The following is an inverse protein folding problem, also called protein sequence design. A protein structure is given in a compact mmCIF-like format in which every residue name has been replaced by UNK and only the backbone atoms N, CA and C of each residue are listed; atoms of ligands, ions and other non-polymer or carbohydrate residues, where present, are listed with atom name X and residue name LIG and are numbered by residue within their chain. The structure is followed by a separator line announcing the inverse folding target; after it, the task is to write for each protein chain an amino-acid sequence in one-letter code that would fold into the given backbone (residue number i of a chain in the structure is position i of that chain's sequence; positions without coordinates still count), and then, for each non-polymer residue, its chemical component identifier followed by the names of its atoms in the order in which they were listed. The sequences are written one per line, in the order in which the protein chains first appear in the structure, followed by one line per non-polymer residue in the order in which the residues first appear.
data_IF_173558551379
#
_entry.id   IF_173558551379
#
_cell.length_a   1.000
_cell.length_b   1.000
_cell.length_c   1.000
_cell.angle_alpha   90.00
_cell.angle_beta   90.00
_cell.angle_gamma   90.00
#
_symmetry.space_group_name_H-M   'P 1'
#
loop_
_entity.id
_entity.type
_entity.pdbx_description
1 polymer ?
#
# COMPACT_ATOMS: atom_id res chain seq x y z
N UNK A 1 3.60 24.68 12.23
CA UNK A 1 4.25 24.93 10.95
C UNK A 1 3.94 24.41 9.96
N UNK A 2 3.72 24.60 8.90
CA UNK A 2 2.98 23.05 7.62
C UNK A 2 4.54 21.98 7.62
N UNK A 3 3.95 20.85 7.31
CA UNK A 3 4.41 19.97 7.02
C UNK A 3 5.20 19.99 5.61
N UNK A 4 6.44 19.94 5.44
CA UNK A 4 7.33 19.74 4.31
C UNK A 4 7.61 18.53 3.70
N UNK A 5 6.96 18.35 2.75
CA UNK A 5 7.08 16.75 2.08
C UNK A 5 8.04 16.91 0.59
N UNK A 6 8.49 15.93 0.67
CA UNK A 6 9.36 16.11 -1.13
C UNK A 6 8.86 14.79 -1.67
N UNK A 7 8.19 14.48 -2.68
CA UNK A 7 8.06 13.56 -3.37
C UNK A 7 8.89 12.87 -4.16
N UNK A 8 9.47 11.25 -4.21
CA UNK A 8 9.83 10.70 -4.95
C UNK A 8 9.17 9.66 -5.51
N UNK A 9 9.14 9.53 -7.28
CA UNK A 9 7.62 9.07 -7.80
C UNK A 9 6.61 10.31 -7.73
N UNK A 10 6.05 10.48 -8.72
CA UNK A 10 4.94 11.43 -9.15
C UNK A 10 3.50 10.67 -9.98
N UNK A 11 3.44 9.40 -10.10
CA UNK A 11 2.62 9.02 -10.37
C UNK A 11 1.23 9.05 -10.16
N UNK A 12 0.56 7.94 -10.37
CA UNK A 12 -1.14 7.85 -10.06
C UNK A 12 -1.11 8.23 -8.32
N UNK A 13 -0.73 7.31 -7.39
CA UNK A 13 -0.69 7.71 -6.21
C UNK A 13 -0.41 8.66 -5.90
N UNK A 14 1.30 9.68 -6.03
CA UNK A 14 1.72 10.47 -5.85
C UNK A 14 1.17 11.50 -5.84
N UNK A 15 0.14 12.06 -7.37
CA UNK A 15 -1.07 12.61 -7.80
C UNK A 15 -2.12 12.78 -6.84
N UNK A 16 -2.60 11.44 -6.39
CA UNK A 16 -3.95 11.76 -5.59
C UNK A 16 -3.64 11.93 -4.61
N UNK A 17 -2.59 11.58 -3.57
CA UNK A 17 -2.10 12.75 -2.10
C UNK A 17 -2.34 14.02 -2.33
N UNK A 18 -1.81 14.55 -3.43
CA UNK A 18 -1.65 15.98 -3.78
C UNK A 18 -3.21 16.51 -3.95
N UNK A 19 -3.89 15.92 -4.96
CA UNK A 19 -5.18 16.40 -4.61
C UNK A 19 -6.17 16.18 -3.94
N UNK A 20 -5.76 15.35 -2.71
CA UNK A 20 -6.51 15.23 -1.06
C UNK A 20 -5.62 16.64 -0.09
N UNK A 21 -4.46 16.75 -0.60
CA UNK A 21 -4.15 18.03 0.02
C UNK A 21 -4.32 18.83 -0.10
N UNK A 22 -4.81 19.54 -1.41
CA UNK A 22 -5.12 20.64 -2.18
C UNK A 22 -6.78 20.89 -1.79
N UNK A 23 -7.26 19.62 -2.12
CA UNK A 23 -8.74 19.63 -2.21
C UNK A 23 -8.87 19.70 -0.78
N UNK A 24 -8.51 19.02 0.01
CA UNK A 24 -9.02 18.86 1.59
C UNK A 24 -8.53 20.19 2.87
N UNK A 25 -7.62 20.71 1.83
CA UNK A 25 -6.80 21.75 2.86
C UNK A 25 -7.03 22.46 4.13
N UNK A 26 -8.61 22.98 3.97
CA UNK A 26 -8.82 23.73 4.86
C UNK A 26 -9.50 22.84 5.52
N UNK A 27 -10.52 21.64 5.33
CA UNK A 27 -10.66 20.64 6.31
C UNK A 27 -9.51 19.94 7.09
N UNK A 28 -8.66 19.64 6.83
CA UNK A 28 -7.28 18.68 7.30
C UNK A 28 -6.58 20.03 8.21
N UNK A 29 -7.33 21.22 8.29
CA UNK A 29 -6.28 22.35 8.98
C UNK A 29 -7.21 22.50 10.23
N UNK A 30 -8.48 22.21 10.23
CA UNK A 30 -9.34 22.60 11.06
C UNK A 30 -9.84 21.58 12.06
N UNK A 31 -9.61 19.91 11.44
CA UNK A 31 -10.39 19.21 12.14
C UNK A 31 -9.00 17.97 12.31
N UNK A 32 -7.74 18.19 12.23
CA UNK A 32 -6.72 17.31 12.37
C UNK A 32 -5.43 18.70 12.92
N UNK A 33 -5.22 19.93 12.44
CA UNK A 33 -4.39 20.85 12.62
C UNK A 33 -3.46 20.48 11.59
N UNK A 34 -3.76 20.10 10.64
CA UNK A 34 -2.35 19.40 9.55
C UNK A 34 -2.22 20.80 8.65
N UNK A 35 -1.10 21.18 8.24
CA UNK A 35 -0.86 21.66 7.23
C UNK A 35 0.19 21.33 6.38
N UNK A 36 0.17 21.25 5.16
CA UNK A 36 1.24 20.13 4.05
C UNK A 36 1.69 21.37 3.11
N UNK A 37 2.94 21.60 3.16
CA UNK A 37 3.71 22.14 1.53
C UNK A 37 4.81 21.45 1.11
N UNK A 38 3.94 21.00 -0.40
CA UNK A 38 5.17 20.56 -1.30
C UNK A 38 6.30 20.93 -1.36
N UNK A 39 7.35 20.75 -1.18
CA UNK A 39 8.72 21.22 -1.19
C UNK A 39 9.32 20.84 -2.40
N UNK A 40 9.15 20.08 -2.93
CA UNK A 40 10.18 18.94 -3.82
C UNK A 40 9.22 17.45 -4.69
N UNK A 41 9.61 17.67 -5.30
CA UNK A 41 9.35 15.96 -6.42
C UNK A 41 10.58 15.96 -7.54
N UNK A 42 10.34 14.40 -7.20
CA UNK A 42 11.47 14.05 -8.16
C UNK A 42 11.24 12.60 -8.70
N UNK A 43 10.77 12.70 -10.23
CA UNK A 43 9.89 11.43 -10.70
C UNK A 43 11.28 11.14 -11.89
N UNK A 44 11.12 10.12 -12.03
CA UNK A 44 12.07 9.55 -12.99
C UNK A 44 11.70 10.10 -14.96
N UNK A 45 10.49 9.91 -14.98
CA UNK A 45 9.65 10.10 -16.14
C UNK A 45 9.64 11.78 -16.54
N UNK A 46 9.31 12.27 -15.58
CA UNK A 46 8.10 13.85 -15.41
C UNK A 46 9.20 14.90 -14.85
N UNK A 47 10.20 14.47 -14.64
CA UNK A 47 11.89 15.96 -14.29
C UNK A 47 11.35 15.88 -13.16
N UNK A 48 12.29 17.11 -12.62
CA UNK A 48 12.29 17.20 -11.48
C UNK A 48 12.11 18.73 -10.72
N UNK A 49 11.90 19.03 -9.74
CA UNK A 49 11.59 20.66 -9.08
C UNK A 49 11.52 20.74 -7.62
N UNK A 50 12.42 21.64 -7.10
CA UNK A 50 12.36 21.84 -5.72
C UNK A 50 12.54 22.98 -5.41
N UNK A 51 11.75 24.13 -4.34
CA UNK A 51 11.68 25.39 -4.14
C UNK A 51 11.32 25.31 -2.52
N UNK A 52 12.24 26.03 -1.62
CA UNK A 52 12.34 25.55 -0.32
C UNK A 52 11.29 25.96 0.49
N UNK A 53 10.73 27.33 -0.58
CA UNK A 53 9.03 28.02 0.37
C UNK A 53 7.94 27.18 -0.63
N UNK A 54 8.07 25.83 -1.27
CA UNK A 54 7.15 24.95 -1.11
C UNK A 54 6.44 25.18 -2.37
N UNK A 55 5.95 24.45 -3.64
CA UNK A 55 4.95 24.84 -4.77
C UNK A 55 3.63 24.63 -5.01
N UNK A 56 3.42 25.33 -5.86
CA UNK A 56 2.07 25.32 -5.88
C UNK A 56 1.49 23.54 -6.69
N UNK A 57 0.44 23.23 -5.51
CA UNK A 57 0.46 22.18 -5.97
C UNK A 57 -0.73 21.91 -7.25
N UNK A 58 -1.91 23.23 -7.31
CA UNK A 58 -2.74 23.58 -8.82
C UNK A 58 -1.93 23.31 -9.71
N UNK A 59 -0.83 24.27 -9.87
CA UNK A 59 0.05 24.53 -11.03
C UNK A 59 0.60 23.68 -11.00
N UNK A 60 1.68 22.46 -10.59
CA UNK A 60 2.11 21.05 -10.50
C UNK A 60 1.05 20.14 -11.25
N UNK A 61 -0.06 20.21 -10.33
CA UNK A 61 -1.33 19.10 -11.07
C UNK A 61 -1.67 19.66 -12.71
N UNK A 62 -1.92 21.18 -12.88
CA UNK A 62 -2.12 21.25 -14.22
C UNK A 62 -1.12 21.43 -15.40
N UNK A 63 0.16 21.76 -15.32
CA UNK A 63 1.37 21.31 -15.86
C UNK A 63 1.67 20.23 -16.19
N UNK A 64 1.89 18.90 -15.39
CA UNK A 64 1.60 17.60 -15.60
C UNK A 64 0.34 17.27 -16.84
N UNK A 65 -0.57 17.79 -16.42
CA UNK A 65 -2.08 17.19 -16.88
C UNK A 65 -1.63 17.52 -18.82
N UNK A 66 -1.04 19.05 -18.39
CA UNK A 66 -0.84 19.64 -19.88
C UNK A 66 0.06 19.18 -21.19
N UNK A 67 1.12 19.07 -20.34
CA UNK A 67 2.46 18.45 -20.82
C UNK A 67 3.36 17.18 -20.35
N UNK A 68 2.64 16.61 -19.68
CA UNK A 68 3.34 15.38 -18.91
C UNK A 68 4.81 15.06 -18.39
N UNK A 69 5.06 16.80 -18.45
CA UNK A 69 6.66 17.02 -17.51
C UNK A 69 6.55 18.09 -16.53
N UNK A 70 7.61 18.38 -15.76
CA UNK A 70 7.88 19.38 -14.29
C UNK A 70 8.44 20.23 -14.85
N UNK A 71 9.34 19.76 -15.97
CA UNK A 71 10.10 20.51 -16.63
C UNK A 71 9.46 21.84 -16.91
N UNK A 72 8.06 22.13 -17.40
CA UNK A 72 7.30 23.09 -17.87
C UNK A 72 7.00 23.63 -16.70
N UNK A 73 6.92 23.76 -15.51
CA UNK A 73 6.43 24.79 -13.85
C UNK A 73 6.73 25.87 -14.18
N UNK A 74 6.24 26.76 -13.88
CA UNK A 74 6.78 28.18 -14.42
C UNK A 74 8.36 28.68 -13.33
N UNK A 75 9.01 29.45 -14.03
CA UNK A 75 9.98 30.06 -13.60
C UNK A 75 9.92 30.33 -12.68
N UNK A 76 10.59 30.90 -11.57
CA UNK A 76 10.48 31.50 -10.13
C UNK A 76 11.98 31.92 -9.14
N UNK A 77 12.21 32.89 -8.42
CA UNK A 77 13.36 32.82 -7.91
C UNK A 77 13.49 31.78 -7.21
N UNK A 78 14.57 31.26 -6.89
CA UNK A 78 14.78 29.93 -5.94
C UNK A 78 14.12 28.73 -6.16
N UNK A 79 13.45 28.67 -7.75
CA UNK A 79 13.41 26.96 -8.15
C UNK A 79 14.89 26.10 -8.45
N UNK A 80 14.88 25.22 -8.30
CA UNK A 80 16.12 23.89 -8.55
C UNK A 80 15.17 22.91 -9.92
N UNK A 81 16.22 22.93 -10.25
CA UNK A 81 15.62 21.50 -11.01
C UNK A 81 16.75 20.33 -11.20
N UNK A 82 16.20 19.01 -12.00
CA UNK A 82 17.14 17.80 -12.58
C UNK A 82 18.20 17.17 -11.30
N UNK A 83 17.51 17.73 -9.92
CA UNK A 83 17.79 17.13 -8.76
C UNK A 83 17.28 15.34 -9.24
N UNK A 84 18.08 14.10 -8.55
CA UNK A 84 17.89 12.78 -8.58
C UNK A 84 17.26 12.79 -7.38
N UNK A 85 16.58 11.64 -7.25
CA UNK A 85 15.71 11.25 -6.18
C UNK A 85 16.69 11.01 -4.61
N UNK A 86 17.93 10.43 -4.65
CA UNK A 86 18.66 10.84 -3.42
C UNK A 86 19.21 12.12 -3.69
N UNK A 87 19.48 13.49 -4.01
CA UNK A 87 19.51 14.47 -3.82
C UNK A 87 18.71 15.24 -3.10
N UNK A 88 17.32 14.29 -3.93
CA UNK A 88 16.24 15.05 -3.69
C UNK A 88 16.06 14.55 -1.99
N UNK A 89 16.51 13.42 -1.52
CA UNK A 89 16.13 13.31 -0.23
C UNK A 89 16.67 13.91 0.83
N UNK A 90 18.21 14.31 0.15
CA UNK A 90 19.35 14.46 1.65
C UNK A 90 19.53 16.11 1.72
N UNK A 91 19.07 16.70 0.03
CA UNK A 91 19.45 18.33 0.49
C UNK A 91 18.15 18.93 0.38
N UNK A 92 16.65 18.82 0.43
CA UNK A 92 16.06 19.24 0.44
C UNK A 92 15.37 19.67 2.07
N UNK A 93 14.55 20.59 2.25
CA UNK A 93 14.16 21.30 3.96
C UNK A 93 12.71 20.49 3.87
N UNK A 94 12.45 18.97 3.12
CA UNK A 94 11.76 18.27 3.65
C UNK A 94 11.45 17.68 5.07
N UNK A 95 10.41 17.52 5.87
CA UNK A 95 10.54 17.07 6.73
C UNK A 95 10.20 15.61 6.81
N UNK A 96 9.43 15.42 5.64
CA UNK A 96 8.76 13.17 5.15
C UNK A 96 8.94 13.46 3.78
N UNK A 97 9.57 12.12 3.58
CA UNK A 97 9.27 11.90 2.37
C UNK A 97 8.39 10.77 1.83
N UNK A 98 7.76 11.36 0.62
CA UNK A 98 6.88 10.35 0.04
C UNK A 98 7.46 9.37 -0.77
N UNK A 99 7.57 8.44 -0.49
CA UNK A 99 8.21 7.46 -1.38
C UNK A 99 6.97 6.72 -1.97
N UNK A 100 6.64 6.78 -3.44
CA UNK A 100 6.12 6.07 -4.12
C UNK A 100 6.65 5.93 -5.35
N UNK A 101 7.71 5.96 -5.97
CA UNK A 101 8.50 5.64 -7.10
C UNK A 101 7.96 4.16 -7.52
N UNK A 102 8.68 3.83 -8.65
CA UNK A 102 8.55 2.36 -9.59
C UNK A 102 9.43 1.44 -8.02
N UNK A 103 9.08 0.40 -7.61
CA UNK A 103 10.35 -0.41 -7.08
C UNK A 103 10.02 -2.02 -7.55
N UNK A 104 11.39 -2.36 -7.89
CA UNK A 104 11.38 -3.57 -8.24
C UNK A 104 11.19 -4.28 -7.60
N UNK A 105 10.05 -5.25 -7.49
CA UNK A 105 9.65 -6.38 -6.06
C UNK A 105 10.32 -7.77 -5.99
N UNK A 106 11.25 -7.85 -6.10
CA UNK A 106 12.15 -8.92 -6.28
C UNK A 106 13.84 -8.70 -5.31
N UNK A 107 14.02 -7.25 -5.74
CA UNK A 107 14.44 -6.54 -4.71
C UNK A 107 14.78 -5.42 -4.13
N UNK A 108 13.52 -4.64 -3.96
CA UNK A 108 13.27 -3.66 -3.32
C UNK A 108 13.15 -2.25 -3.98
N UNK A 109 14.53 -2.21 -4.87
CA UNK A 109 15.17 -1.17 -5.05
C UNK A 109 13.90 -0.11 -6.12
N UNK A 110 14.63 0.92 -6.17
CA UNK A 110 15.89 1.88 -5.53
C UNK A 110 14.90 2.48 -3.53
N UNK A 111 13.61 1.42 -3.64
CA UNK A 111 12.98 2.17 -2.76
C UNK A 111 13.64 1.92 -1.09
N UNK A 112 14.31 0.99 -0.87
CA UNK A 112 15.34 0.48 0.53
C UNK A 112 16.40 1.95 0.88
N UNK A 113 16.90 2.08 -0.88
CA UNK A 113 17.90 3.42 -0.38
C UNK A 113 17.37 4.56 -0.32
N UNK A 114 16.13 4.71 -0.97
CA UNK A 114 15.25 5.90 -0.68
C UNK A 114 15.09 6.26 0.82
N UNK A 115 14.88 4.84 1.47
CA UNK A 115 14.65 4.64 2.91
C UNK A 115 15.60 5.23 3.48
N UNK A 116 16.37 4.32 3.24
CA UNK A 116 17.82 4.68 3.85
C UNK A 116 18.79 5.81 4.36
N UNK A 117 18.39 6.74 2.83
CA UNK A 117 18.91 8.11 2.86
C UNK A 117 18.07 8.83 3.53
N UNK A 118 16.64 8.93 3.74
CA UNK A 118 15.96 9.65 4.62
C UNK A 118 16.21 9.54 5.98
N UNK A 119 16.27 8.21 6.33
CA UNK A 119 16.41 8.27 7.73
C UNK A 119 17.78 8.53 8.32
N UNK A 120 19.11 8.38 7.39
CA UNK A 120 20.08 8.81 7.92
C UNK A 120 20.28 10.36 7.93
N UNK A 121 19.19 11.21 7.37
CA UNK A 121 19.17 12.76 7.50
C UNK A 121 17.69 13.04 8.83
N UNK A 122 17.43 12.12 9.10
CA UNK A 122 15.85 12.29 10.03
C UNK A 122 14.87 12.72 9.75
N UNK A 123 14.68 11.95 8.71
CA UNK A 123 13.37 12.39 8.06
C UNK A 123 12.70 11.21 8.22
N UNK A 124 11.01 11.73 7.92
CA UNK A 124 10.19 10.09 8.30
C UNK A 124 9.83 9.83 6.81
N UNK A 125 9.60 9.44 6.56
CA UNK A 125 9.09 7.98 5.11
C UNK A 125 7.85 7.92 5.51
N UNK A 126 6.72 8.25 4.10
CA UNK A 126 5.33 7.43 3.93
C UNK A 126 5.47 7.16 2.59
N UNK A 127 5.10 6.06 2.57
CA UNK A 127 5.50 4.68 1.61
C UNK A 127 4.06 4.03 1.39
N UNK A 128 4.11 3.84 -0.15
CA UNK A 128 3.03 2.72 -0.72
C UNK A 128 3.88 1.44 -1.90
N UNK A 129 4.92 1.33 -1.51
CA UNK A 129 6.03 0.50 -2.16
C UNK A 129 6.53 -0.59 -1.05
N UNK A 130 6.02 -2.11 -1.60
CA UNK A 130 5.75 -3.24 -0.48
C UNK A 130 7.53 -3.62 -0.32
N UNK A 131 8.01 -3.77 -1.51
CA UNK A 131 9.43 -3.80 -1.34
C UNK A 131 10.12 -3.75 0.16
N UNK A 132 10.46 -2.61 -0.04
CA UNK A 132 11.26 -2.07 1.59
C UNK A 132 10.43 -2.93 2.56
N UNK A 133 9.43 -2.90 2.68
CA UNK A 133 8.57 -3.48 4.01
C UNK A 133 8.39 -5.06 3.83
N UNK A 134 8.24 -5.97 2.67
CA UNK A 134 8.65 -6.89 2.70
C UNK A 134 9.66 -7.45 2.90
N UNK A 135 11.17 -6.85 1.99
CA UNK A 135 12.49 -7.42 2.29
C UNK A 135 13.54 -7.00 3.12
N UNK A 136 13.47 -6.02 3.87
CA UNK A 136 13.94 -4.98 4.54
C UNK A 136 13.43 -4.68 6.17
N UNK A 137 12.25 -5.66 6.54
CA UNK A 137 11.35 -4.77 7.53
C UNK A 137 12.55 -4.01 8.42
N UNK A 138 13.04 -5.48 9.17
CA UNK A 138 13.89 -5.33 10.55
C UNK A 138 14.75 -4.03 10.11
N UNK A 139 15.45 -3.98 9.04
CA UNK A 139 16.85 -3.00 9.06
C UNK A 139 16.12 -2.09 8.82
N UNK A 140 15.40 -1.48 8.53
CA UNK A 140 14.53 -0.33 8.16
C UNK A 140 14.18 0.10 9.00
N UNK A 141 12.94 -0.69 10.33
CA UNK A 141 12.48 -0.45 11.47
C UNK A 141 13.60 0.08 12.21
N UNK A 142 14.64 -0.42 12.73
CA UNK A 142 15.56 -0.51 13.47
C UNK A 142 16.30 0.62 12.89
N UNK A 143 16.92 0.94 11.69
CA UNK A 143 17.23 2.37 11.17
C UNK A 143 16.22 3.74 11.26
N UNK A 144 14.95 3.88 11.20
CA UNK A 144 13.95 4.68 11.51
C UNK A 144 13.78 4.92 13.06
N UNK A 145 14.18 3.80 13.76
CA UNK A 145 13.99 4.33 15.46
C UNK A 145 15.83 4.31 15.65
N UNK A 146 16.99 4.22 15.28
CA UNK A 146 17.79 4.81 15.65
C UNK A 146 17.73 6.42 15.52
N UNK A 147 17.29 7.05 14.09
CA UNK A 147 17.19 8.49 13.75
C UNK A 147 16.14 9.42 14.23
N UNK A 148 15.13 8.33 14.69
CA UNK A 148 14.03 9.19 15.40
C UNK A 148 13.38 9.87 14.41
N UNK A 149 13.05 8.93 13.22
CA UNK A 149 12.54 9.20 12.10
C UNK A 149 10.76 8.06 12.47
N UNK A 150 9.82 8.84 11.46
CA UNK A 150 8.84 7.58 11.72
C UNK A 150 8.91 7.26 10.32
N UNK A 151 8.01 5.51 10.39
CA UNK A 151 8.06 4.70 8.49
C UNK A 151 6.49 4.75 8.65
N UNK A 152 5.81 5.14 8.13
CA UNK A 152 4.99 5.05 7.66
C UNK A 152 4.35 4.02 6.21
N UNK A 153 3.62 3.24 6.23
CA UNK A 153 3.62 2.27 5.22
C UNK A 153 1.78 1.69 4.90
N UNK A 154 0.95 1.97 5.55
CA UNK A 154 -0.46 1.77 5.42
C UNK A 154 -0.75 1.41 4.20
N UNK A 155 -0.48 2.05 2.95
CA UNK A 155 -0.94 1.69 2.07
C UNK A 155 -0.16 0.74 0.87
N UNK A 156 0.64 -0.21 1.73
CA UNK A 156 1.40 -1.64 1.16
C UNK A 156 1.11 -2.56 1.41
N UNK A 157 -0.41 -2.95 2.28
CA UNK A 157 -1.79 -3.32 2.54
C UNK A 157 -3.42 -2.80 2.33
N UNK A 158 -3.78 -3.39 1.42
CA UNK A 158 -5.75 -2.95 0.93
C UNK A 158 -5.88 -1.66 0.65
N UNK A 159 -4.36 -0.99 0.20
CA UNK A 159 -4.49 0.44 0.14
C UNK A 159 -5.14 1.49 0.81
N UNK A 160 -6.28 2.35 1.31
CA UNK A 160 -6.45 2.88 2.25
C UNK A 160 -7.46 2.29 3.19
N UNK A 161 -7.66 1.25 3.39
CA UNK A 161 -8.27 0.20 4.20
C UNK A 161 -7.39 -0.24 5.28
N UNK A 162 -7.66 0.42 6.62
CA UNK A 162 -6.50 0.22 7.73
C UNK A 162 -6.35 -1.28 8.32
N UNK A 163 -5.81 -1.83 7.05
CA UNK A 163 -4.86 -3.50 7.33
C UNK A 163 -3.95 -3.31 8.26
N UNK A 164 -3.29 -2.84 8.55
CA UNK A 164 -1.99 -2.31 9.54
C UNK A 164 -2.28 -1.63 10.69
N UNK A 165 -2.68 -0.22 10.40
CA UNK A 165 -3.37 0.64 11.75
C UNK A 165 -4.59 -0.07 12.63
N UNK A 166 -5.15 -0.53 11.88
CA UNK A 166 -6.26 -1.27 12.85
C UNK A 166 -5.77 -1.80 13.65
N UNK A 167 -5.37 -3.40 13.23
CA UNK A 167 -4.49 -3.81 14.91
C UNK A 167 -3.69 -3.66 16.04
N UNK A 168 -2.87 -2.29 15.14
CA UNK A 168 -2.03 -1.69 15.95
C UNK A 168 -3.04 -0.61 16.69
N UNK A 169 -3.83 -0.42 16.87
CA UNK A 169 -4.53 0.72 17.48
C UNK A 169 -5.67 0.06 18.13
N UNK A 170 -6.47 -0.50 17.75
CA UNK A 170 -8.25 -1.43 17.96
C UNK A 170 -8.10 -2.60 18.32
N UNK A 171 -7.07 -3.39 18.30
CA UNK A 171 -6.74 -4.57 18.67
C UNK A 171 -5.38 -4.88 19.43
N UNK A 172 -4.49 -3.53 19.99
CA UNK A 172 -3.98 -3.41 20.95
C UNK A 172 -4.27 -4.55 22.37
N UNK A 173 -3.44 -5.55 22.73
CA UNK A 173 -3.14 -6.13 23.99
C UNK A 173 -3.92 -7.46 23.47
N UNK A 174 -4.61 -8.18 22.42
CA UNK A 174 -4.96 -9.64 21.99
C UNK A 174 -3.44 -10.18 21.30
N UNK A 175 -3.17 -11.36 21.49
CA UNK A 175 -2.88 -12.15 20.67
C UNK A 175 -3.42 -12.23 19.63
N UNK A 176 -2.59 -12.11 18.34
CA UNK A 176 -2.88 -12.21 16.71
C UNK A 176 -2.54 -13.72 16.26
N UNK A 177 -3.55 -14.43 16.70
CA UNK A 177 -2.74 -16.15 16.17
C UNK A 177 -2.91 -16.34 14.79
N UNK A 178 -4.03 -15.75 13.76
CA UNK A 178 -4.00 -16.05 12.45
C UNK A 178 -4.95 -14.92 11.80
N UNK A 179 -4.24 -14.73 10.48
CA UNK A 179 -4.84 -13.67 9.85
C UNK A 179 -4.58 -14.77 8.31
N UNK A 180 -5.80 -14.37 7.92
CA UNK A 180 -6.73 -14.36 6.30
C UNK A 180 -6.94 -13.52 5.94
N UNK A 181 -6.98 -12.94 4.31
CA UNK A 181 -7.30 -12.58 3.89
C UNK A 181 -7.51 -12.55 1.99
N UNK A 182 -8.30 -11.80 1.65
CA UNK A 182 -8.34 -12.40 -0.07
C UNK A 182 -7.55 -10.80 -0.43
N UNK A 183 -6.30 -10.67 -0.30
CA UNK A 183 -5.47 -9.49 -0.14
C UNK A 183 -5.34 -9.13 -2.02
N UNK A 184 -5.95 -9.96 -2.93
CA UNK A 184 -5.71 -9.16 -4.58
C UNK A 184 -7.24 -9.15 -5.11
N UNK A 185 -7.24 -7.91 -5.87
CA UNK A 185 -8.54 -7.77 -5.79
C UNK A 185 -9.14 -8.05 -7.39
N UNK A 186 -8.10 -7.91 -8.26
CA UNK A 186 -8.10 -9.00 -9.52
C UNK A 186 -8.43 -10.47 -9.73
N UNK A 187 -7.87 -11.56 -8.65
CA UNK A 187 -7.52 -13.01 -8.42
C UNK A 187 -9.42 -12.72 -8.26
N UNK A 188 -9.64 -11.89 -6.91
CA UNK A 188 -11.11 -11.87 -6.25
C UNK A 188 -12.50 -11.94 -7.47
N UNK A 189 -11.73 -10.66 -8.54
CA UNK A 189 -12.64 -10.47 -9.49
C UNK A 189 -12.74 -11.37 -10.26
N UNK A 190 -11.61 -12.21 -10.70
CA UNK A 190 -12.03 -13.22 -11.92
C UNK A 190 -13.19 -14.47 -11.49
N UNK A 191 -12.58 -15.13 -10.14
CA UNK A 191 -13.40 -15.64 -9.47
C UNK A 191 -14.86 -15.69 -9.19
N UNK A 192 -15.08 -14.26 -9.15
CA UNK A 192 -16.93 -13.87 -8.86
C UNK A 192 -16.97 -14.13 -9.94
N UNK A 193 -16.51 -13.55 -11.09
CA UNK A 193 -17.55 -13.46 -12.48
C UNK A 193 -17.32 -15.00 -13.34
N UNK A 194 -16.58 -15.75 -12.84
CA UNK A 194 -16.30 -17.34 -13.13
C UNK A 194 -17.57 -18.14 -12.15
N UNK A 195 -18.05 -17.57 -11.07
CA UNK A 195 -18.97 -17.78 -10.21
C UNK A 195 -20.53 -17.65 -10.15
N UNK A 196 -19.78 -15.85 -10.68
CA UNK A 196 -21.95 -15.51 -10.95
C UNK A 196 -22.53 -15.86 -12.39
N UNK A 197 -21.63 -15.40 -13.38
CA UNK A 197 -21.70 -15.24 -14.90
C UNK A 197 -21.51 -16.82 -15.92
N UNK A 198 -20.23 -17.71 -14.82
CA UNK A 198 -20.28 -18.89 -15.30
C UNK A 198 -19.43 -19.08 -16.82
N UNK A 199 -18.17 -18.09 -16.94
CA UNK A 199 -17.54 -17.75 -18.12
C UNK A 199 -15.93 -18.65 -17.44
N UNK A 200 -15.58 -18.68 -18.67
CA UNK A 200 -14.37 -19.35 -18.18
C UNK A 200 -13.31 -18.70 -17.49
N UNK A 201 -12.27 -19.09 -16.89
CA UNK A 201 -11.05 -17.92 -16.48
C UNK A 201 -10.69 -17.22 -17.29
N UNK A 202 -10.24 -17.71 -18.48
CA UNK A 202 -9.82 -17.30 -19.75
C UNK A 202 -10.84 -15.84 -20.04
N UNK A 203 -12.31 -16.02 -20.15
CA UNK A 203 -13.02 -14.84 -20.48
C UNK A 203 -12.78 -13.69 -19.41
N UNK A 204 -12.87 -14.28 -17.84
CA UNK A 204 -12.67 -13.53 -16.63
C UNK A 204 -11.89 -12.46 -16.82
N UNK A 205 -10.49 -13.14 -17.20
CA UNK A 205 -9.17 -12.20 -17.05
C UNK A 205 -9.77 -11.03 -18.11
N UNK A 206 -9.60 -11.80 -19.20
CA UNK A 206 -9.94 -10.54 -20.39
C UNK A 206 -10.52 -9.86 -20.11
N UNK A 207 -11.70 -9.73 -19.11
CA UNK A 207 -12.75 -9.04 -19.24
C UNK A 207 -12.08 -7.91 -17.79
N UNK A 208 -11.34 -8.82 -16.80
CA UNK A 208 -10.49 -7.94 -16.03
C UNK A 208 -9.29 -6.49 -16.36
N UNK A 209 -8.97 -7.61 -17.45
CA UNK A 209 -7.75 -6.36 -18.19
C UNK A 209 -8.51 -5.60 -18.73
N UNK A 210 -9.76 -5.62 -19.73
CA UNK A 210 -10.43 -4.16 -20.32
C UNK A 210 -11.13 -3.65 -19.40
N UNK A 211 -11.43 -3.55 -18.20
CA UNK A 211 -11.72 -2.65 -17.09
C UNK A 211 -10.53 -2.19 -16.21
N UNK A 212 -9.38 -2.57 -16.87
CA UNK A 212 -8.23 -2.43 -15.90
C UNK A 212 -7.88 -2.70 -14.24
N UNK A 213 -8.02 -3.86 -14.27
CA UNK A 213 -8.30 -4.57 -12.73
C UNK A 213 -6.75 -5.29 -13.21
N UNK A 214 -6.78 -6.41 -14.45
CA UNK A 214 -5.45 -6.45 -14.55
C UNK A 214 -4.41 -5.96 -15.51
N UNK A 215 -2.91 -6.13 -15.42
CA UNK A 215 -2.62 -5.49 -16.52
C UNK A 215 -1.93 -6.59 -17.50
N UNK A 216 -1.54 -6.16 -19.17
CA UNK A 216 -1.52 -7.10 -19.85
C UNK A 216 -0.81 -8.64 -19.51
N UNK A 217 0.35 -8.27 -18.35
CA UNK A 217 1.31 -9.35 -18.02
C UNK A 217 0.37 -9.45 -16.55
N UNK A 218 -0.68 -10.43 -16.39
CA UNK A 218 -1.44 -10.80 -15.17
C UNK A 218 -0.35 -11.41 -13.41
N UNK A 219 0.62 -11.78 -14.22
CA UNK A 219 1.41 -13.15 -13.39
C UNK A 219 1.22 -12.90 -12.04
N UNK A 220 1.65 -11.17 -11.36
CA UNK A 220 2.11 -11.04 -10.28
C UNK A 220 0.77 -11.20 -9.54
N UNK A 221 -0.42 -11.16 -9.94
CA UNK A 221 -1.98 -11.37 -9.51
C UNK A 221 -2.26 -12.65 -9.71
N UNK A 222 -2.52 -13.18 -10.79
CA UNK A 222 -3.38 -14.85 -10.86
C UNK A 222 -2.37 -15.94 -10.13
N UNK A 223 -1.03 -15.29 -9.78
CA UNK A 223 -0.30 -16.25 -9.47
C UNK A 223 0.18 -16.43 -8.09
N UNK A 224 -0.54 -15.36 -7.69
CA UNK A 224 -0.45 -15.03 -5.95
C UNK A 224 0.67 -14.15 -5.50
N UNK A 225 1.75 -14.04 -6.40
CA UNK A 225 2.72 -13.00 -5.61
C UNK A 225 2.64 -11.50 -5.43
N UNK A 226 1.58 -11.21 -5.55
CA UNK A 226 1.10 -9.66 -4.73
C UNK A 226 0.34 -10.21 -3.53
N UNK A 227 -0.19 -11.18 -3.24
CA UNK A 227 -0.93 -11.45 -2.17
C UNK A 227 0.37 -11.69 -1.11
N UNK A 228 1.45 -13.09 -1.67
CA UNK A 228 2.15 -13.00 -0.80
C UNK A 228 3.63 -12.62 -0.71
N UNK A 229 3.89 -11.29 -0.46
CA UNK A 229 4.30 -9.41 -0.45
C UNK A 229 3.17 -9.26 1.10
N UNK A 230 1.63 -9.17 0.31
CA UNK A 230 1.01 -8.62 1.64
C UNK A 230 1.29 -9.19 2.86
N UNK A 231 1.15 -10.74 2.77
CA UNK A 231 1.24 -11.59 4.00
C UNK A 231 2.52 -11.38 4.94
N UNK A 232 3.69 -11.11 3.93
CA UNK A 232 5.03 -11.23 4.94
C UNK A 232 4.72 -9.79 5.32
N UNK A 233 4.18 -8.81 5.20
CA UNK A 233 4.07 -7.41 5.82
C UNK A 233 3.23 -8.06 6.65
N UNK A 234 2.22 -8.28 6.51
CA UNK A 234 1.38 -8.46 7.68
C UNK A 234 2.35 -9.39 9.04
N UNK A 235 2.89 -10.71 8.45
CA UNK A 235 3.04 -11.23 9.26
C UNK A 235 4.37 -10.22 10.37
N UNK A 236 5.18 -9.79 9.92
CA UNK A 236 6.25 -8.98 10.27
C UNK A 236 5.86 -8.00 11.24
N UNK A 237 4.93 -7.00 10.81
CA UNK A 237 4.66 -5.81 11.42
C UNK A 237 3.36 -6.24 12.19
N UNK A 238 2.16 -7.22 11.65
CA UNK A 238 1.29 -7.41 12.97
C UNK A 238 0.98 -8.46 13.56
N UNK A 239 1.53 -9.73 12.95
CA UNK A 239 2.15 -10.61 14.16
C UNK A 239 3.31 -10.60 15.05
N UNK A 240 4.60 -9.95 14.66
CA UNK A 240 5.19 -9.42 14.91
C UNK A 240 6.14 -10.79 15.11
N UNK A 241 5.98 -11.93 13.45
CA UNK A 241 6.41 -12.41 13.29
C UNK A 241 7.46 -12.50 12.42
N UNK A 242 8.81 -13.03 12.21
CA UNK A 242 9.58 -12.44 11.06
C UNK A 242 9.57 -13.37 9.93
N UNK A 243 9.17 -13.16 8.78
CA UNK A 243 8.69 -14.13 7.88
C UNK A 243 9.61 -13.67 6.81
N UNK A 244 10.18 -14.39 5.96
CA UNK A 244 10.64 -13.45 4.52
C UNK A 244 9.66 -14.34 3.13
N UNK A 245 9.49 -13.63 2.31
CA UNK A 245 8.79 -13.70 0.77
C UNK A 245 9.26 -15.81 0.48
N UNK A 246 10.37 -15.97 0.66
CA UNK A 246 10.95 -17.11 0.50
C UNK A 246 10.29 -18.13 1.00
N UNK A 247 9.94 -17.92 2.02
CA UNK A 247 9.10 -19.06 3.01
C UNK A 247 7.58 -19.15 3.11
N UNK A 248 7.54 -18.42 1.95
CA UNK A 248 5.51 -18.29 2.18
C UNK A 248 5.08 -19.68 0.72
N UNK A 249 4.41 -20.75 1.08
CA UNK A 249 4.18 -21.59 -0.48
C UNK A 249 2.85 -20.54 -1.22
N UNK A 250 3.42 -20.83 -2.55
CA UNK A 250 2.31 -19.93 -3.37
C UNK A 250 1.51 -20.19 -4.30
N UNK A 251 0.48 -20.71 -4.40
CA UNK A 251 -0.25 -21.31 -5.64
C UNK A 251 -1.42 -20.30 -6.24
N UNK A 252 -1.66 -20.05 -7.17
CA UNK A 252 -2.22 -19.01 -8.13
C UNK A 252 -3.53 -19.69 -7.99
N UNK A 253 -4.52 -18.79 -9.08
CA UNK A 253 -5.62 -19.09 -9.62
C UNK A 253 -5.92 -19.85 -10.98
N UNK A 254 -4.84 -20.08 -11.69
CA UNK A 254 -4.58 -20.18 -13.03
C UNK A 254 -5.06 -21.65 -13.70
N UNK A 255 -4.62 -22.71 -12.55
CA UNK A 255 -5.38 -24.00 -12.33
C UNK A 255 -6.98 -24.52 -12.06
N UNK A 256 -7.85 -23.29 -11.65
CA UNK A 256 -8.89 -23.58 -11.25
C UNK A 256 -9.53 -23.17 -12.52
N UNK A 257 -10.86 -24.61 -12.93
CA UNK A 257 -11.43 -24.44 -14.19
C UNK A 257 -13.04 -24.33 -13.42
N UNK A 258 -13.46 -23.87 -14.96
CA UNK A 258 -15.22 -23.51 -14.84
C UNK A 258 -15.97 -24.96 -13.48
N UNK A 259 -15.48 -25.99 -13.65
CA UNK A 259 -16.10 -27.14 -13.44
C UNK A 259 -16.14 -27.03 -12.19
N UNK A 260 -14.76 -26.48 -11.47
CA UNK A 260 -14.48 -26.86 -10.17
C UNK A 260 -15.38 -25.54 -9.47
N UNK A 261 -15.96 -24.61 -9.75
CA UNK A 261 -16.40 -23.50 -9.40
C UNK A 261 -17.86 -23.85 -9.21
N UNK A 262 -18.25 -24.70 -10.66
CA UNK A 262 -19.74 -25.25 -10.86
C UNK A 262 -20.08 -26.34 -9.51
N UNK A 263 -19.20 -26.94 -9.44
CA UNK A 263 -18.98 -28.15 -7.85
C UNK A 263 -19.36 -27.32 -6.92
N UNK A 264 -18.29 -26.47 -6.79
CA UNK A 264 -18.03 -25.87 -5.33
C UNK A 264 -19.59 -25.18 -4.85
N UNK A 265 -19.79 -24.41 -5.97
CA UNK A 265 -21.47 -23.94 -5.88
C UNK A 265 -22.59 -24.82 -5.53
N UNK A 266 -22.45 -26.02 -6.00
CA UNK A 266 -23.38 -27.42 -5.98
C UNK A 266 -23.48 -27.80 -4.56
N UNK A 267 -22.01 -27.31 -4.09
CA UNK A 267 -21.67 -27.24 -2.32
C UNK A 267 -22.35 -26.55 -1.33
N UNK A 268 -22.59 -25.74 -2.25
CA UNK A 268 -22.97 -24.13 -1.21
C UNK A 268 -21.57 -23.35 -0.68
N UNK A 269 -20.17 -23.79 -1.78
CA UNK A 269 -19.23 -22.70 -0.98
C UNK A 269 -18.70 -22.30 -2.30
N UNK A 270 -17.81 -20.89 -2.24
CA UNK A 270 -17.29 -20.09 -3.13
C UNK A 270 -15.17 -20.57 -2.98
N UNK A 271 -15.16 -20.53 -4.15
CA UNK A 271 -13.46 -20.70 -4.59
C UNK A 271 -12.87 -19.16 -3.81
N UNK A 272 -12.16 -18.59 -3.32
CA UNK A 272 -10.85 -17.76 -3.48
C UNK A 272 -9.64 -17.48 -3.22
N UNK A 273 -9.20 -16.70 -4.04
CA UNK A 273 -7.33 -16.96 -2.84
C UNK A 273 -7.35 -16.41 -1.87
N UNK A 274 -7.12 -17.25 -1.29
CA UNK A 274 -6.40 -16.99 0.48
C UNK A 274 -4.73 -16.30 0.94
N UNK A 275 -4.41 -15.59 1.17
CA UNK A 275 -3.53 -15.31 1.39
C UNK A 275 -3.88 -15.30 3.42
N UNK A 276 -2.80 -16.59 3.91
CA UNK A 276 -2.60 -17.03 5.26
C UNK A 276 -1.61 -16.75 6.04
N UNK A 277 -1.65 -16.61 7.01
CA UNK A 277 -0.52 -16.57 8.11
C UNK A 277 -1.36 -16.70 9.17
N UNK A 278 -0.51 -18.17 10.14
CA UNK A 278 -0.67 -18.77 11.10
C UNK A 278 0.42 -18.68 12.25
N UNK A 279 0.27 -18.99 13.34
CA UNK A 279 1.17 -19.08 14.44
C UNK A 279 0.65 -20.82 15.18
N UNK A 280 1.75 -21.37 14.90
CA UNK A 280 1.54 -22.94 14.69
C UNK A 280 3.08 -22.92 15.55
N UNK A 281 3.18 -23.99 17.00
CA UNK A 281 4.51 -23.92 17.18
C UNK A 281 5.58 -23.23 17.80
N UNK A 282 4.99 -22.03 18.00
CA UNK A 282 5.72 -20.87 18.48
C UNK A 282 6.26 -20.06 16.76
N UNK A 283 6.03 -20.56 15.77
CA UNK A 283 6.40 -20.16 14.44
C UNK A 283 5.31 -19.43 13.54
N UNK A 284 5.42 -18.61 12.87
CA UNK A 284 4.52 -18.16 11.81
C UNK A 284 5.03 -19.08 10.58
N UNK A 285 3.41 -19.94 10.01
CA UNK A 285 3.60 -20.42 8.81
C UNK A 285 2.75 -20.01 7.97
N UNK A 286 2.96 -19.39 6.59
CA UNK A 286 2.38 -18.95 5.71
C UNK A 286 1.96 -19.17 4.37
N UNK A 287 0.99 -19.41 3.85
CA UNK A 287 0.53 -19.33 2.66
C UNK A 287 -0.21 -18.68 1.57
N UNK A 288 -0.25 -18.52 -0.05
CA UNK A 288 -1.62 -18.37 -0.71
C UNK A 288 -1.64 -19.48 -1.36
N UNK A 289 -3.02 -19.45 -1.18
CA UNK A 289 -4.00 -20.62 -2.15
C UNK A 289 -4.59 -20.53 -2.26
N UNK A 290 -5.72 -20.88 -3.75
CA UNK A 290 -7.13 -21.10 -3.86
C UNK A 290 -7.86 -22.25 -2.87
N UNK A 291 -8.93 -21.21 -1.81
CA UNK A 291 -9.50 -22.01 -0.91
C UNK A 291 -10.92 -22.12 -1.06
N UNK A 292 -12.38 -23.88 -0.99
CA UNK A 292 -12.85 -23.74 -0.59
C UNK A 292 -14.15 -23.20 0.44
N UNK A 293 -14.32 -21.95 0.34
CA UNK A 293 -15.07 -21.45 1.75
C UNK A 293 -16.47 -21.54 2.14
N UNK A 294 -16.83 -22.36 3.05
CA UNK A 294 -17.91 -22.67 3.42
C UNK A 294 -18.81 -20.79 3.57
N UNK A 295 -20.14 -21.13 3.17
CA UNK A 295 -21.00 -20.00 3.26
C UNK A 295 -20.98 -18.83 4.43
N UNK A 296 -20.90 -19.73 5.43
CA UNK A 296 -20.41 -18.89 7.28
C UNK A 296 -19.36 -18.35 6.94
N UNK A 297 -18.07 -18.42 6.32
CA UNK A 297 -16.91 -18.11 6.50
C UNK A 297 -17.01 -16.59 6.14
N UNK A 298 -16.45 -15.63 6.73
CA UNK A 298 -16.76 -14.15 6.43
C UNK A 298 -16.27 -13.67 5.05
N UNK A 299 -15.09 -14.60 4.60
CA UNK A 299 -14.52 -14.06 3.47
C UNK A 299 -15.45 -15.08 2.02
N UNK A 300 -16.35 -15.58 2.19
CA UNK A 300 -16.84 -16.31 1.09
C UNK A 300 -17.75 -15.33 0.54
N UNK A 301 -18.72 -14.40 1.21
CA UNK A 301 -19.30 -13.32 0.81
C UNK A 301 -18.62 -11.85 -0.09
N UNK A 302 -17.17 -12.07 0.30
CA UNK A 302 -16.39 -11.08 -0.99
C UNK A 302 -16.37 -11.31 -1.95
N UNK A 303 -16.60 -10.29 -2.42
CA UNK A 303 -17.13 -10.35 -4.05
C UNK A 303 -16.46 -9.18 -4.86
N UNK A 304 -16.22 -9.25 -6.33
CA UNK A 304 -15.95 -8.25 -7.05
C UNK A 304 -14.38 -8.04 -6.91
N UNK A 305 -13.61 -6.51 -7.15
CA UNK A 305 -12.47 -6.44 -6.37
C UNK A 305 -12.22 -6.14 -5.11
N UNK A 306 -13.23 -5.91 -4.28
CA UNK A 306 -13.16 -5.85 -3.24
C UNK A 306 -11.92 -7.02 -2.54
N UNK A 307 -11.41 -6.35 -1.70
CA UNK A 307 -10.44 -7.02 -0.87
C UNK A 307 -11.04 -6.96 0.65
N UNK A 308 -10.52 -8.30 1.54
CA UNK A 308 -11.00 -8.36 3.11
C UNK A 308 -9.92 -9.29 3.65
N UNK A 309 -9.90 -8.51 5.51
CA UNK A 309 -8.89 -9.60 5.85
C UNK A 309 -9.57 -10.22 7.19
N UNK A 310 -9.30 -10.86 7.70
CA UNK A 310 -9.79 -11.15 9.12
C UNK A 310 -8.45 -11.88 9.79
N UNK A 311 -8.94 -11.50 11.26
CA UNK A 311 -7.36 -11.36 12.42
C UNK A 311 -8.25 -12.07 13.43
N UNK A 312 -7.76 -13.22 13.96
CA UNK A 312 -8.12 -14.10 14.69
C UNK A 312 -7.28 -13.78 16.47
N UNK A 313 -7.88 -13.45 17.10
CA UNK A 313 -7.77 -12.68 18.32
C UNK A 313 -7.92 -13.75 19.59
N UNK A 314 -7.23 -13.95 20.56
CA UNK A 314 -7.07 -14.79 22.01
C UNK A 314 -8.57 -14.07 22.43
N UNK A 315 -8.62 -13.05 22.83
CA UNK A 315 -9.59 -12.17 23.06
C UNK A 315 -10.76 -11.66 22.41
N UNK A 316 -10.93 -10.88 21.74
CA UNK A 316 -12.08 -11.12 20.87
C UNK A 316 -12.42 -11.67 20.30
N UNK A 317 -11.73 -12.93 19.57
CA UNK A 317 -12.10 -13.71 18.62
C UNK A 317 -11.89 -13.03 17.29
N UNK A 318 -12.61 -13.32 16.20
CA UNK A 318 -12.54 -13.18 15.10
C UNK A 318 -12.63 -11.88 14.51
N UNK A 319 -12.16 -10.41 13.94
CA UNK A 319 -12.34 -9.79 13.47
C UNK A 319 -12.48 -9.43 11.92
N UNK A 320 -13.01 -8.73 11.39
CA UNK A 320 -12.61 -8.88 9.60
C UNK A 320 -13.28 -7.60 9.27
N UNK A 321 -12.61 -6.97 8.55
CA UNK A 321 -12.23 -5.82 7.73
C UNK A 321 -12.64 -6.15 6.33
N UNK A 322 -13.34 -4.95 5.85
CA UNK A 322 -13.06 -5.43 3.98
C UNK A 322 -13.41 -3.98 3.34
N UNK A 323 -12.67 -3.77 2.34
CA UNK A 323 -12.98 -2.18 1.49
C UNK A 323 -11.62 -2.48 0.53
N UNK A 324 -11.49 -1.30 -0.07
CA UNK A 324 -10.73 -1.30 -1.40
C UNK A 324 -9.46 -1.32 -1.44
N UNK A 325 -8.67 -2.11 -2.47
CA UNK A 325 -7.64 -3.56 -2.31
C UNK A 325 -6.50 -2.11 -2.82
N UNK A 326 -7.14 -1.52 -3.73
CA UNK A 326 -6.20 -0.49 -4.69
C UNK A 326 -7.52 0.92 -5.14
N UNK A 327 -6.89 1.87 -5.56
CA UNK A 327 -7.20 3.26 -6.17
C UNK A 327 -6.20 4.30 -5.69
N UNK A 328 -6.56 5.33 -6.84
CA UNK A 328 -5.86 6.69 -7.03
C UNK A 328 -5.70 7.76 -5.60
N UNK A 329 -7.34 7.51 -5.03
CA UNK A 329 -7.48 8.28 -4.03
C UNK A 329 -7.17 7.71 -2.89
N UNK A 330 -7.79 6.37 -2.96
CA UNK A 330 -7.77 5.22 -1.52
C UNK A 330 -6.49 5.05 -1.40
N UNK A 331 -5.29 5.16 -2.32
CA UNK A 331 -4.01 4.81 -2.30
C UNK A 331 -3.48 5.71 -1.62
N UNK A 332 -3.87 7.42 -2.39
CA UNK A 332 -3.47 8.45 -1.72
C UNK A 332 -3.42 9.17 -0.37
N UNK A 333 -4.99 8.38 0.39
CA UNK A 333 -5.70 8.58 1.50
C UNK A 333 -4.60 7.98 2.27
N UNK A 334 -3.81 6.59 2.07
CA UNK A 334 -3.38 6.05 3.35
C UNK A 334 -1.62 6.04 2.99
N UNK A 335 -1.18 7.15 2.17
CA UNK A 335 -0.30 8.55 2.54
C UNK A 335 -0.28 9.47 3.65
N UNK A 336 -2.07 9.95 3.29
CA UNK A 336 -2.70 11.28 3.96
C UNK A 336 -2.75 10.71 5.51
N UNK A 337 -3.20 9.42 5.75
CA UNK A 337 -3.25 9.19 7.18
C UNK A 337 -2.08 8.85 8.32
N UNK A 338 -1.08 8.30 7.48
CA UNK A 338 0.39 8.49 7.81
C UNK A 338 1.22 9.70 8.33
N UNK A 339 0.63 10.37 7.59
CA UNK A 339 1.17 11.90 7.82
C UNK A 339 0.58 12.61 9.11
N UNK A 340 -0.64 12.44 9.21
CA UNK A 340 -1.68 12.81 10.09
C UNK A 340 -0.95 11.87 11.44
N UNK A 341 -0.57 10.45 11.36
CA UNK A 341 -0.15 10.35 12.66
C UNK A 341 1.26 10.87 12.78
N UNK A 342 2.59 11.36 12.14
CA UNK A 342 3.43 11.99 12.04
C UNK A 342 3.28 13.02 13.11
N UNK A 343 1.90 13.89 12.74
CA UNK A 343 1.45 15.38 13.16
C UNK A 343 1.23 15.07 14.47
N UNK A 344 0.26 14.00 14.79
CA UNK A 344 -0.53 14.05 15.82
C UNK A 344 0.76 13.82 17.03
N UNK A 345 1.92 12.78 16.81
CA UNK A 345 2.81 12.62 17.77
C UNK A 345 3.80 13.68 17.72
N UNK A 346 4.17 14.57 16.92
CA UNK A 346 4.62 16.05 16.71
C UNK A 346 3.61 17.01 17.97
N UNK A 347 2.84 16.43 17.74
CA UNK A 347 1.86 17.83 18.95
C UNK A 347 1.91 16.92 19.98
N UNK A 348 2.41 15.85 20.59
CA UNK A 348 2.26 15.39 21.62
C UNK A 348 3.64 15.31 22.27
N UNK A 349 4.58 15.46 21.77
CA UNK A 349 6.00 16.05 22.29
C UNK A 349 5.82 17.64 22.03
N UNK A 350 5.26 18.34 22.15
CA UNK A 350 5.37 19.97 22.28
C UNK A 350 4.38 20.01 23.24
N UNK A 351 4.23 19.65 23.70
CA UNK A 351 2.95 19.91 25.34
C UNK A 351 4.16 19.11 26.52
#
# INVERSE_FOLDING_TARGET
MAHKLAFIGFGVVGQGLAEILRDKKEALKQNEGFEAEIVAISDLMKGSIYHPGGLDISTVLQVLQETGSLENYPERPGLIRGWDSIRTIKDTNADTIIEVSYTDVKTGQPAIDHCKAAFEKGKNVVMTNKGPVALAYQELSEMAQRHGAYWGFEGTVMSGTPALRMPAAALAGNDITEIRGILNGTTNYILTQMEQDGVSYEAALKEAQELGYAEADPASDVEGYDARYKIVILSNHVMNAPLSVGEVECKGITGITLQDIEKAKAEGKSWRLIAKAKKENGKVIASIAPEKLDAEDPLASIRGSVNAITYQCDLLGTVTLSGAGAGKIETGFSLLIDLISINRERQLISI
#
